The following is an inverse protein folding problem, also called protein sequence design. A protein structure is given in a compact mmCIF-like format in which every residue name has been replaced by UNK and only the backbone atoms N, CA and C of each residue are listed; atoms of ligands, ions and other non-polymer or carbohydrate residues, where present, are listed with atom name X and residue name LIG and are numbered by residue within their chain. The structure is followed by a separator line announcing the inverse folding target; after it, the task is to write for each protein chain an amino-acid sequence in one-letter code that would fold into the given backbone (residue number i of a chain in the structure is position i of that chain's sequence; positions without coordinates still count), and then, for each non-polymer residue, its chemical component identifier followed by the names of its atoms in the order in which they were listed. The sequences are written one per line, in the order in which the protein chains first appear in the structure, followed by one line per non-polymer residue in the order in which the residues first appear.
data_IF_133494249707
#
_entry.id   IF_133494249707
#
_cell.length_a   1.000
_cell.length_b   1.000
_cell.length_c   1.000
_cell.angle_alpha   90.00
_cell.angle_beta   90.00
_cell.angle_gamma   90.00
#
_symmetry.space_group_name_H-M   'P 1'
#
loop_
_entity.id
_entity.type
_entity.pdbx_description
1 polymer ?
#
# COMPACT_ATOMS: atom_id res chain seq x y z
N UNK A 1 8.64 -16.20 8.98
CA UNK A 1 8.47 -17.19 7.83
C UNK A 1 7.27 -18.05 8.54
N UNK A 2 6.76 -18.61 7.14
CA UNK A 2 5.90 -19.53 7.02
C UNK A 2 6.79 -20.75 6.40
N UNK A 3 6.41 -21.85 6.12
CA UNK A 3 7.23 -23.05 5.58
C UNK A 3 7.33 -22.49 3.43
N UNK A 4 6.75 -21.52 3.38
CA UNK A 4 6.55 -20.91 1.89
C UNK A 4 6.32 -19.86 1.64
N UNK A 5 6.74 -18.67 2.53
CA UNK A 5 6.50 -17.90 2.30
C UNK A 5 6.90 -16.71 3.80
N UNK A 6 5.64 -15.37 3.43
CA UNK A 6 5.36 -14.42 4.61
C UNK A 6 4.46 -14.01 5.29
N UNK A 7 3.98 -14.42 6.21
CA UNK A 7 2.26 -14.05 6.94
C UNK A 7 2.62 -12.70 8.10
N UNK A 8 2.13 -11.73 8.15
CA UNK A 8 1.66 -10.55 9.33
C UNK A 8 1.00 -11.44 10.08
N UNK A 9 1.09 -11.02 11.26
CA UNK A 9 0.14 -11.72 12.64
C UNK A 9 0.18 -10.27 13.69
N UNK A 10 -0.88 -10.02 13.93
CA UNK A 10 -1.51 -9.16 14.45
C UNK A 10 -1.72 -9.13 16.59
N UNK A 11 -0.28 -9.95 16.93
CA UNK A 11 -0.25 -10.18 18.04
C UNK A 11 0.17 -9.15 19.24
N UNK A 12 -0.06 -7.41 19.08
CA UNK A 12 0.10 -6.22 19.39
C UNK A 12 -0.84 -6.18 20.89
N UNK A 13 -1.61 -6.67 21.26
CA UNK A 13 -2.77 -6.46 22.85
C UNK A 13 -2.08 -7.84 23.26
N UNK A 14 -2.90 -7.88 24.05
CA UNK A 14 -2.73 -9.11 25.19
C UNK A 14 -3.52 -10.06 25.11
N UNK A 15 -4.78 -9.62 24.53
CA UNK A 15 -5.91 -10.88 24.17
C UNK A 15 -5.49 -11.54 22.67
N UNK A 16 -5.12 -10.50 21.63
CA UNK A 16 -4.54 -11.08 20.36
C UNK A 16 -3.58 -11.96 20.47
N UNK A 17 -2.11 -11.38 21.35
CA UNK A 17 -1.44 -12.52 22.04
C UNK A 17 -1.12 -13.90 22.49
N UNK A 18 -2.64 -14.23 23.68
CA UNK A 18 -2.77 -15.38 24.67
C UNK A 18 -3.78 -16.16 23.11
N UNK A 19 -4.19 -15.61 22.28
CA UNK A 19 -5.07 -16.31 21.02
C UNK A 19 -4.09 -16.71 20.20
N UNK A 20 -3.02 -16.23 19.40
CA UNK A 20 -1.71 -16.20 18.76
C UNK A 20 -1.27 -17.90 19.50
N UNK A 21 -0.86 -17.24 20.88
CA UNK A 21 -0.07 -18.44 21.72
C UNK A 21 -1.17 -20.15 21.36
N UNK A 22 -2.24 -19.55 21.60
CA UNK A 22 -2.94 -21.36 21.72
C UNK A 22 -3.13 -21.22 20.43
N UNK A 23 -3.25 -20.68 19.31
CA UNK A 23 -3.05 -21.11 17.96
C UNK A 23 -2.07 -21.71 17.01
N UNK A 24 -0.28 -21.15 17.77
CA UNK A 24 0.53 -21.96 17.75
C UNK A 24 0.72 -23.18 18.37
N UNK A 25 0.00 -23.28 19.60
CA UNK A 25 0.40 -24.20 20.16
C UNK A 25 1.17 -24.36 21.31
N UNK A 26 2.05 -23.02 21.93
CA UNK A 26 3.07 -22.62 22.20
C UNK A 26 2.85 -22.11 23.69
N UNK A 27 1.92 -22.79 24.64
CA UNK A 27 1.19 -22.35 25.79
C UNK A 27 2.61 -22.09 27.02
N UNK A 28 3.17 -22.56 26.74
CA UNK A 28 4.21 -22.06 28.07
C UNK A 28 5.24 -20.63 27.14
N UNK A 29 4.81 -19.73 26.14
CA UNK A 29 5.17 -19.00 26.28
C UNK A 29 4.06 -17.45 26.85
N UNK A 30 3.32 -18.16 27.20
CA UNK A 30 2.14 -17.14 27.96
C UNK A 30 1.91 -17.15 29.45
N UNK A 31 3.41 -18.03 30.28
CA UNK A 31 3.58 -17.73 31.40
C UNK A 31 5.12 -17.53 31.69
N UNK A 32 5.81 -17.27 30.12
CA UNK A 32 7.36 -16.95 30.44
C UNK A 32 7.42 -15.72 30.83
N UNK A 33 8.08 -15.25 31.64
CA UNK A 33 8.17 -13.73 32.29
C UNK A 33 9.06 -13.09 31.34
N UNK A 34 9.37 -13.51 30.31
CA UNK A 34 9.87 -12.56 29.13
C UNK A 34 8.98 -12.36 28.30
N UNK A 35 8.15 -12.78 28.36
CA UNK A 35 6.69 -12.44 26.81
C UNK A 35 5.91 -11.99 27.65
N UNK A 36 6.00 -11.73 28.66
CA UNK A 36 4.17 -11.56 29.45
C UNK A 36 3.30 -10.24 29.46
N UNK A 37 4.07 -9.51 29.22
CA UNK A 37 3.76 -8.08 28.81
C UNK A 37 4.13 -7.87 27.00
N UNK A 38 3.50 -6.72 26.64
CA UNK A 38 4.11 -6.15 25.24
C UNK A 38 5.54 -5.48 25.30
N UNK A 39 5.83 -5.11 26.56
CA UNK A 39 6.96 -4.43 26.93
C UNK A 39 8.16 -5.58 27.11
N UNK A 40 8.06 -6.38 27.70
CA UNK A 40 8.69 -7.80 27.85
C UNK A 40 8.92 -8.98 26.43
N UNK A 41 7.77 -8.67 25.84
CA UNK A 41 8.04 -8.88 24.23
C UNK A 41 9.04 -8.32 23.61
N UNK A 42 8.72 -6.71 23.17
CA UNK A 42 9.81 -6.15 22.95
C UNK A 42 11.36 -5.77 23.19
N UNK A 43 11.63 -6.18 24.81
CA UNK A 43 12.75 -6.30 25.29
C UNK A 43 13.51 -7.82 24.75
N UNK A 44 12.65 -8.00 24.38
CA UNK A 44 13.33 -9.91 24.03
C UNK A 44 12.75 -10.97 22.63
N UNK A 45 12.74 -9.67 21.50
CA UNK A 45 12.23 -9.50 20.43
C UNK A 45 12.75 -10.48 18.98
N UNK A 46 13.91 -10.21 19.36
CA UNK A 46 15.09 -11.46 18.58
C UNK A 46 14.90 -12.94 19.21
N UNK A 47 14.35 -13.21 20.54
CA UNK A 47 14.54 -14.74 20.65
C UNK A 47 12.89 -14.85 20.51
N UNK A 48 11.79 -13.97 21.04
CA UNK A 48 10.43 -14.41 20.50
C UNK A 48 10.91 -14.66 18.67
N UNK A 49 10.70 -13.74 18.02
CA UNK A 49 11.01 -13.55 16.86
C UNK A 49 11.74 -15.12 16.45
N UNK A 50 12.54 -15.85 16.80
CA UNK A 50 13.07 -17.06 16.88
C UNK A 50 12.35 -18.44 17.12
N UNK A 51 11.89 -18.04 18.32
CA UNK A 51 10.59 -19.04 18.49
C UNK A 51 8.97 -19.04 17.35
N UNK A 52 8.65 -18.44 17.32
CA UNK A 52 7.54 -17.92 16.76
C UNK A 52 8.20 -18.40 15.00
N UNK A 53 9.46 -17.93 14.48
CA UNK A 53 9.67 -18.28 13.52
C UNK A 53 10.33 -19.87 13.30
N UNK A 54 10.43 -20.27 14.33
CA UNK A 54 10.72 -21.81 13.93
C UNK A 54 9.52 -22.79 13.90
N UNK A 55 8.16 -22.20 14.52
CA UNK A 55 6.42 -22.47 14.42
C UNK A 55 6.41 -22.35 13.54
N UNK A 56 6.07 -21.02 12.73
CA UNK A 56 5.22 -20.75 11.51
C UNK A 56 5.90 -21.37 10.44
N UNK A 57 7.11 -21.93 10.25
CA UNK A 57 7.99 -22.49 9.64
C UNK A 57 7.48 -24.09 9.49
N UNK A 58 6.55 -24.56 10.13
CA UNK A 58 6.11 -25.58 10.05
C UNK A 58 4.39 -26.30 9.21
N UNK A 59 3.95 -25.13 8.78
CA UNK A 59 3.01 -25.18 7.90
C UNK A 59 3.19 -24.15 6.59
N UNK A 60 2.34 -24.21 5.91
CA UNK A 60 2.05 -23.23 4.65
C UNK A 60 1.46 -21.55 5.80
N UNK A 61 1.51 -20.60 4.53
CA UNK A 61 0.86 -19.21 4.97
C UNK A 61 -0.63 -19.55 4.85
N UNK A 62 -0.81 -20.23 4.01
CA UNK A 62 -2.44 -20.36 3.74
C UNK A 62 -2.92 -21.58 5.00
N UNK A 63 -2.57 -22.27 5.38
CA UNK A 63 -2.49 -23.09 6.44
C UNK A 63 -2.69 -22.60 7.86
N UNK A 64 -1.79 -21.20 8.33
CA UNK A 64 -1.47 -20.48 9.03
C UNK A 64 -2.43 -19.65 9.24
N UNK A 65 -2.93 -18.60 8.15
CA UNK A 65 -3.99 -18.04 7.64
C UNK A 65 -5.72 -18.23 8.40
N UNK A 66 -5.54 -19.43 7.64
CA UNK A 66 -6.89 -20.18 8.49
C UNK A 66 -7.33 -20.07 9.63
N UNK A 67 -6.08 -20.91 10.56
CA UNK A 67 -6.11 -21.29 11.55
C UNK A 67 -6.08 -20.29 12.72
N UNK A 68 -5.80 -18.73 12.23
CA UNK A 68 -5.42 -17.47 12.86
C UNK A 68 -6.97 -16.49 12.61
N UNK A 69 -7.49 -16.98 11.20
CA UNK A 69 -8.86 -15.92 11.16
C UNK A 69 -9.62 -17.19 12.19
N UNK A 70 -9.51 -18.09 11.73
CA UNK A 70 -10.43 -19.23 12.88
C UNK A 70 -10.39 -18.70 14.59
N UNK A 71 -9.17 -18.37 14.99
CA UNK A 71 -9.34 -18.09 16.41
C UNK A 71 -9.65 -16.43 16.59
N UNK A 72 -10.01 -15.53 15.01
CA UNK A 72 -9.56 -14.28 15.49
C UNK A 72 -8.96 -13.59 15.97
N UNK A 73 -7.64 -14.08 15.00
CA UNK A 73 -6.40 -13.52 15.49
C UNK A 73 -5.71 -12.77 14.36
N UNK A 74 -5.64 -11.51 14.01
CA UNK A 74 -5.40 -10.89 12.56
C UNK A 74 -4.19 -11.60 12.23
N UNK A 75 -4.52 -11.88 10.93
CA UNK A 75 -3.07 -12.13 9.97
C UNK A 75 -3.36 -11.72 8.70
N UNK A 76 -2.28 -11.55 7.86
CA UNK A 76 -2.60 -11.09 6.55
C UNK A 76 -1.24 -11.74 5.31
N UNK A 77 -1.22 -12.12 4.89
CA UNK A 77 -0.10 -12.54 3.33
C UNK A 77 0.83 -11.09 3.43
N UNK A 78 2.29 -11.22 3.29
CA UNK A 78 3.58 -10.25 2.58
C UNK A 78 3.60 -11.00 1.31
N UNK A 79 2.60 -9.56 0.62
CA UNK A 79 2.35 -9.99 -0.84
C UNK A 79 3.40 -8.80 -0.96
N UNK A 80 3.74 -9.04 -2.44
CA UNK A 80 4.41 -8.42 -3.29
C UNK A 80 4.03 -7.19 -4.03
N UNK A 81 4.52 -6.22 -4.57
CA UNK A 81 3.91 -4.77 -4.96
C UNK A 81 2.79 -5.44 -5.72
N UNK A 82 3.01 -6.26 -6.79
CA UNK A 82 2.63 -6.67 -7.81
C UNK A 82 1.23 -7.09 -7.72
N UNK A 83 1.10 -7.92 -7.17
CA UNK A 83 -0.37 -8.86 -5.88
C UNK A 83 -1.09 -7.59 -5.57
N UNK A 84 -0.30 -7.51 -4.25
CA UNK A 84 -0.59 -5.81 -3.80
C UNK A 84 -2.00 -4.84 -4.90
N UNK A 85 -1.38 -4.57 -5.93
CA UNK A 85 -1.78 -4.17 -6.85
C UNK A 85 -3.19 -4.59 -7.50
N UNK A 86 -2.86 -5.55 -7.65
CA UNK A 86 -4.03 -6.61 -8.01
C UNK A 86 -5.13 -7.14 -6.97
N UNK A 87 -4.76 -6.84 -5.85
CA UNK A 87 -5.62 -7.88 -5.06
C UNK A 87 -7.07 -6.72 -5.41
N UNK A 88 -8.11 -8.09 -5.05
CA UNK A 88 -9.53 -7.82 -4.82
C UNK A 88 -10.10 -6.55 -4.46
N UNK A 89 -9.31 -6.16 -2.92
CA UNK A 89 -10.20 -5.22 -2.33
C UNK A 89 -9.13 -3.77 -3.24
N UNK A 90 -7.96 -4.27 -3.99
CA UNK A 90 -7.31 -3.13 -4.19
C UNK A 90 -8.31 -2.56 -5.59
N UNK A 91 -8.40 -3.39 -6.40
CA UNK A 91 -9.68 -3.08 -7.39
C UNK A 91 -10.62 -2.45 -7.03
N UNK A 92 -11.29 -3.41 -6.18
CA UNK A 92 -12.72 -3.00 -6.00
C UNK A 92 -12.80 -1.46 -5.19
N UNK A 93 -11.53 -0.69 -4.27
CA UNK A 93 -11.39 0.55 -4.61
C UNK A 93 -10.94 1.35 -5.36
N UNK A 94 -10.76 0.92 -6.45
CA UNK A 94 -10.27 1.47 -7.78
C UNK A 94 -9.06 2.01 -7.18
N UNK A 95 -7.85 1.42 -6.50
CA UNK A 95 -6.40 2.48 -6.13
C UNK A 95 -5.52 1.84 -7.68
N UNK A 96 -5.77 0.98 -8.26
CA UNK A 96 -5.06 1.51 -9.82
C UNK A 96 -6.38 1.60 -11.17
N UNK A 97 -5.69 3.04 -11.71
CA UNK A 97 -6.24 3.15 -12.96
C UNK A 97 -5.60 3.26 -13.73
N UNK A 98 -6.35 3.31 -15.00
CA UNK A 98 -6.01 3.59 -16.32
C UNK A 98 -6.19 4.73 -16.96
N UNK A 99 -5.04 5.92 -17.33
CA UNK A 99 -5.43 6.19 -18.06
C UNK A 99 -4.92 6.85 -19.11
N UNK A 100 -5.14 7.57 -20.89
CA UNK A 100 -4.60 7.95 -21.77
C UNK A 100 -3.38 8.77 -21.77
N UNK A 101 -2.08 8.35 -21.93
CA UNK A 101 -1.09 9.22 -21.94
C UNK A 101 -0.80 9.05 -23.76
N UNK A 102 -0.60 10.39 -24.23
CA UNK A 102 -0.33 9.78 -25.53
C UNK A 102 -0.74 9.21 -26.37
N UNK A 103 -2.16 8.66 -26.28
CA UNK A 103 -2.76 7.82 -27.04
C UNK A 103 -2.74 6.47 -26.31
N UNK A 104 -1.97 6.17 -25.17
CA UNK A 104 -1.83 4.98 -24.63
C UNK A 104 -1.69 4.60 -23.47
N UNK A 105 -2.33 3.54 -22.97
CA UNK A 105 -3.06 3.38 -21.68
C UNK A 105 -2.01 3.23 -20.87
N UNK A 106 -2.26 4.10 -19.54
CA UNK A 106 -1.02 3.61 -18.37
C UNK A 106 -1.70 3.64 -17.32
N UNK A 107 -1.08 2.46 -16.34
CA UNK A 107 -1.59 2.67 -15.27
C UNK A 107 -0.98 3.79 -14.08
N UNK A 108 -1.95 4.11 -13.19
CA UNK A 108 -1.34 4.61 -12.29
C UNK A 108 -2.53 4.55 -11.05
N UNK A 109 -1.86 5.45 -9.74
CA UNK A 109 -2.67 5.18 -8.43
C UNK A 109 -3.72 5.90 -8.10
N UNK A 110 -4.50 5.54 -7.80
CA UNK A 110 -5.68 5.88 -7.14
C UNK A 110 -6.05 6.80 -5.95
N UNK A 111 -6.86 7.44 -5.92
CA UNK A 111 -6.77 8.62 -4.37
C UNK A 111 -7.25 7.10 -3.38
N UNK A 112 -6.73 7.07 -2.50
CA UNK A 112 -6.95 6.18 -1.41
C UNK A 112 -7.88 6.47 -0.45
N UNK A 113 -8.32 8.18 -0.59
CA UNK A 113 -9.28 8.36 0.52
C UNK A 113 -10.47 8.81 -0.67
N UNK A 114 -11.54 7.86 -0.45
CA UNK A 114 -13.28 7.88 -0.91
C UNK A 114 -14.20 9.04 -0.30
N UNK A 115 -14.31 9.89 -0.75
CA UNK A 115 -15.33 10.72 -0.39
C UNK A 115 -16.58 11.10 -1.52
N UNK A 116 -18.06 10.77 -0.93
CA UNK A 116 -19.32 11.10 -1.23
C UNK A 116 -19.69 11.75 -1.99
N UNK A 117 -19.34 13.11 -1.41
CA UNK A 117 -19.89 14.08 -1.71
C UNK A 117 -18.92 14.91 -3.03
N UNK A 118 -17.86 14.66 -2.48
CA UNK A 118 -16.88 15.36 -3.81
C UNK A 118 -15.33 13.79 -3.90
N UNK A 119 -16.14 13.23 -4.92
CA UNK A 119 -15.40 11.73 -5.30
C UNK A 119 -14.08 12.23 -5.98
N UNK A 120 -12.91 12.26 -5.27
CA UNK A 120 -11.43 12.47 -5.89
C UNK A 120 -11.21 11.52 -6.89
N UNK A 121 -10.58 11.98 -8.08
CA UNK A 121 -9.82 10.94 -8.96
C UNK A 121 -9.14 11.50 -9.98
N UNK A 122 -8.72 10.90 -10.57
CA UNK A 122 -7.43 11.05 -11.51
C UNK A 122 -7.97 11.19 -13.21
N UNK A 123 -8.34 12.77 -13.44
CA UNK A 123 -9.02 12.92 -14.72
C UNK A 123 -8.58 12.68 -15.35
N UNK A 124 -6.82 13.28 -15.91
CA UNK A 124 -6.21 12.92 -17.01
C UNK A 124 -5.04 12.65 -16.48
N UNK A 125 -4.35 12.43 -17.36
CA UNK A 125 -2.72 12.06 -17.71
C UNK A 125 -2.11 13.31 -17.49
N UNK A 126 -0.42 13.15 -16.64
CA UNK A 126 0.82 14.34 -16.60
C UNK A 126 0.63 14.35 -17.32
N UNK A 127 0.65 16.01 -17.54
CA UNK A 127 0.45 17.00 -18.97
C UNK A 127 2.21 16.76 -18.97
N UNK A 128 2.62 16.95 -20.72
CA UNK A 128 3.88 17.10 -21.18
C UNK A 128 4.68 18.18 -20.57
N UNK A 129 5.53 18.50 -21.15
CA UNK A 129 6.25 20.22 -20.81
C UNK A 129 5.80 21.10 -21.73
N UNK A 130 5.38 22.04 -21.09
CA UNK A 130 4.98 23.12 -22.23
C UNK A 130 2.87 22.98 -22.83
N UNK A 131 2.62 21.92 -22.36
CA UNK A 131 1.11 21.65 -22.71
C UNK A 131 -0.01 22.48 -22.46
N UNK A 132 0.31 23.39 -21.53
CA UNK A 132 -0.65 24.11 -21.21
C UNK A 132 -0.24 25.47 -20.69
N UNK A 133 0.93 25.67 -21.87
CA UNK A 133 1.72 27.25 -21.11
C UNK A 133 1.10 28.24 -22.05
N UNK A 134 0.47 28.32 -23.41
CA UNK A 134 -0.01 29.38 -23.97
C UNK A 134 -1.76 29.27 -23.28
N UNK A 135 -2.64 28.46 -23.18
CA UNK A 135 -3.72 28.09 -22.59
C UNK A 135 -3.80 29.40 -21.26
N UNK A 136 -2.38 28.94 -20.20
CA UNK A 136 -2.63 29.44 -18.82
C UNK A 136 -2.48 31.04 -19.30
N UNK A 137 -1.59 31.55 -20.02
CA UNK A 137 -1.50 32.52 -20.56
C UNK A 137 -2.38 33.55 -20.96
N UNK A 138 -3.44 32.69 -22.03
CA UNK A 138 -4.31 33.37 -22.34
C UNK A 138 -5.11 33.68 -21.58
N UNK A 139 -5.47 32.73 -20.76
CA UNK A 139 -6.66 32.97 -19.00
C UNK A 139 -5.64 33.90 -18.42
N UNK A 140 -4.70 34.39 -18.09
CA UNK A 140 -4.48 35.39 -17.51
C UNK A 140 -4.47 36.61 -18.51
N UNK A 141 -4.95 36.99 -19.36
CA UNK A 141 -4.69 37.97 -19.88
C UNK A 141 -3.86 38.23 -21.27
N UNK A 142 -3.01 37.94 -21.50
CA UNK A 142 -2.29 37.75 -22.39
C UNK A 142 -2.42 37.93 -24.01
N UNK A 143 -2.11 38.93 -24.97
CA UNK A 143 -2.43 38.35 -26.37
C UNK A 143 -1.44 38.19 -27.03
N UNK A 144 -2.43 37.29 -28.28
CA UNK A 144 -1.43 36.52 -28.82
C UNK A 144 -0.12 36.45 -29.57
N UNK A 145 0.02 37.90 -29.69
CA UNK A 145 1.30 38.56 -30.37
C UNK A 145 2.25 38.28 -28.89
N UNK A 146 1.98 38.63 -27.64
CA UNK A 146 2.80 38.60 -26.21
C UNK A 146 3.01 37.35 -25.68
N UNK A 147 2.56 36.39 -25.96
CA UNK A 147 2.33 34.84 -26.13
C UNK A 147 3.71 34.42 -26.66
N UNK A 148 3.01 34.73 -28.12
CA UNK A 148 4.47 34.18 -29.32
C UNK A 148 6.10 34.91 -28.72
N UNK A 149 5.78 36.12 -28.24
CA UNK A 149 7.37 36.51 -28.10
C UNK A 149 7.46 35.98 -26.65
N UNK A 150 7.06 35.48 -25.84
CA UNK A 150 7.22 34.13 -24.72
C UNK A 150 7.98 33.39 -25.15
N UNK A 151 7.15 32.48 -26.09
CA UNK A 151 7.60 31.14 -26.70
C UNK A 151 8.73 31.42 -27.43
N UNK A 152 9.11 32.19 -28.55
CA UNK A 152 10.25 32.31 -29.60
C UNK A 152 11.34 33.17 -28.59
N UNK A 153 11.27 33.80 -27.38
CA UNK A 153 12.45 33.84 -26.55
C UNK A 153 12.61 32.48 -25.32
N UNK A 154 12.08 32.14 -25.60
CA UNK A 154 12.08 30.60 -24.23
C UNK A 154 11.81 30.77 -23.18
N UNK A 155 10.94 31.61 -22.58
CA UNK A 155 10.61 32.06 -21.16
C UNK A 155 9.77 30.68 -21.07
N UNK A 156 8.73 30.68 -22.33
CA UNK A 156 7.62 29.52 -21.68
C UNK A 156 8.19 28.63 -23.04
N UNK A 157 7.81 27.31 -22.87
CA UNK A 157 7.70 26.25 -23.63
C UNK A 157 6.45 25.57 -23.82
N UNK A 158 6.89 25.89 -25.98
CA UNK A 158 6.07 25.04 -26.32
C UNK A 158 6.03 23.50 -26.77
N UNK A 159 4.54 22.90 -26.36
CA UNK A 159 4.55 21.18 -26.37
C UNK A 159 4.78 21.49 -27.98
N UNK A 160 4.97 20.48 -28.61
CA UNK A 160 5.12 19.97 -30.05
C UNK A 160 4.79 19.04 -29.91
N UNK A 161 3.64 18.39 -30.60
CA UNK A 161 2.76 17.01 -30.90
C UNK A 161 3.84 16.03 -31.38
#
# INVERSE_FOLDING_TARGET
PTSDGWITVGGWNQVNWLRMIEVLKLRELAGDPRFETNADRMANVEELRELLSRRLGTATSETWLRRLEAANVPAGPVSGMIEALRHPQTVAREMVLTVSQAGRPVETLGMPVKMSGTPPGVERAAPRRGEHGEQVLAEYGFRDIEIEELLRSGAVGRFKA
#
